data_IF_743602304370
#
_entry.id   IF_743602304370
#
_cell.length_a   1.000
_cell.length_b   1.000
_cell.length_c   1.000
_cell.angle_alpha   90.00
_cell.angle_beta   90.00
_cell.angle_gamma   90.00
#
_symmetry.space_group_name_H-M   'P 1'
#
loop_
_entity.id
_entity.type
_entity.pdbx_description
1 polymer ?
#
# COMPACT_ATOMS: atom_id res chain seq x y z
N UNK A 1 -14.90 -3.98 -6.69
CA UNK A 1 -14.79 -5.07 -6.06
C UNK A 1 -15.64 -6.28 -6.79
N UNK A 2 -16.39 -6.48 -7.77
CA UNK A 2 -16.23 -7.34 -9.05
C UNK A 2 -15.29 -7.91 -9.74
N UNK A 3 -14.61 -6.51 -10.35
CA UNK A 3 -13.58 -6.81 -11.12
C UNK A 3 -12.31 -7.34 -10.58
N UNK A 4 -12.00 -6.50 -9.58
CA UNK A 4 -10.91 -7.06 -8.69
C UNK A 4 -11.06 -9.09 -7.90
N UNK A 5 -12.33 -9.21 -7.64
CA UNK A 5 -12.69 -10.95 -7.53
C UNK A 5 -12.29 -11.29 -8.52
N UNK A 6 -12.51 -10.91 -9.92
CA UNK A 6 -11.74 -11.48 -11.09
C UNK A 6 -10.41 -11.60 -11.24
N UNK A 7 -10.03 -10.71 -11.18
CA UNK A 7 -8.65 -10.52 -11.40
C UNK A 7 -7.87 -11.56 -10.50
N UNK A 8 -8.16 -11.73 -9.31
CA UNK A 8 -7.45 -11.99 -7.88
C UNK A 8 -7.76 -13.60 -8.42
N UNK A 9 -9.04 -14.26 -8.97
CA UNK A 9 -9.65 -15.31 -9.17
C UNK A 9 -8.84 -16.00 -10.61
N UNK A 10 -8.40 -14.86 -11.37
CA UNK A 10 -7.24 -15.08 -12.65
C UNK A 10 -5.96 -15.51 -12.36
N UNK A 11 -5.73 -14.75 -11.23
CA UNK A 11 -3.98 -14.78 -10.98
C UNK A 11 -3.79 -16.15 -10.25
N UNK A 12 -5.24 -16.18 -9.25
CA UNK A 12 -5.00 -17.66 -8.61
C UNK A 12 -3.39 -17.96 -8.14
N UNK A 13 -3.20 -16.95 -7.02
CA UNK A 13 -1.62 -17.54 -6.60
C UNK A 13 -1.90 -18.53 -5.83
N UNK A 14 -0.56 -19.51 -6.45
CA UNK A 14 -0.43 -20.73 -6.17
C UNK A 14 0.26 -20.76 -4.63
N UNK A 15 0.81 -20.05 -4.43
CA UNK A 15 1.31 -20.52 -3.25
C UNK A 15 0.53 -20.03 -1.61
N UNK A 16 0.32 -21.07 -0.97
CA UNK A 16 -0.73 -20.84 0.54
C UNK A 16 -0.12 -19.67 1.34
N UNK A 17 -0.65 -18.89 2.32
CA UNK A 17 -0.49 -18.28 3.11
C UNK A 17 0.06 -17.94 4.23
N UNK A 18 1.30 -17.47 4.45
CA UNK A 18 2.47 -17.78 5.55
C UNK A 18 2.50 -16.79 6.65
N UNK A 19 1.32 -16.58 7.19
CA UNK A 19 1.76 -15.43 8.33
C UNK A 19 2.95 -15.66 9.22
N UNK A 20 3.88 -16.30 9.70
CA UNK A 20 4.64 -16.43 10.02
C UNK A 20 5.99 -15.84 9.13
N UNK A 21 6.10 -16.24 8.04
CA UNK A 21 6.77 -15.63 7.04
C UNK A 21 6.95 -13.83 6.53
N UNK A 22 5.06 -13.88 6.83
CA UNK A 22 4.65 -12.08 6.73
C UNK A 22 5.31 -11.67 8.20
N UNK A 23 5.15 -11.90 9.10
CA UNK A 23 5.56 -10.87 10.25
C UNK A 23 7.19 -10.66 9.93
N UNK A 24 8.22 -11.55 9.24
CA UNK A 24 9.68 -11.91 9.61
C UNK A 24 9.78 -11.06 8.09
N UNK A 25 8.92 -10.97 7.27
CA UNK A 25 9.00 -9.70 6.02
C UNK A 25 9.58 -8.40 5.68
N UNK A 26 8.12 -7.99 7.01
CA UNK A 26 7.36 -6.90 7.59
C UNK A 26 9.07 -5.84 7.51
N UNK A 27 9.89 -6.11 8.46
CA UNK A 27 11.09 -5.03 8.76
C UNK A 27 11.69 -4.55 7.50
N UNK A 28 11.74 -5.53 6.30
CA UNK A 28 12.41 -5.65 5.16
C UNK A 28 11.92 -4.57 4.15
N UNK A 29 10.76 -4.00 4.80
CA UNK A 29 9.76 -3.45 3.85
C UNK A 29 10.40 -2.09 3.94
N UNK A 30 10.87 -1.28 4.54
CA UNK A 30 11.04 -0.22 5.31
C UNK A 30 12.44 0.07 3.73
N UNK A 31 13.07 -0.48 3.82
CA UNK A 31 14.68 -0.20 3.26
C UNK A 31 14.16 -0.30 1.77
N UNK A 32 13.22 -0.94 1.20
CA UNK A 32 12.46 -1.21 0.11
C UNK A 32 11.81 -0.01 -0.85
N UNK A 33 11.46 1.56 0.34
CA UNK A 33 10.86 2.52 0.26
C UNK A 33 11.92 3.49 -0.19
N UNK A 34 13.59 3.18 -0.50
CA UNK A 34 14.26 3.90 -0.72
C UNK A 34 14.74 3.81 -2.06
N UNK A 35 13.85 2.73 -2.84
CA UNK A 35 13.96 2.28 -4.45
C UNK A 35 13.10 3.17 -5.41
N UNK A 36 12.81 4.11 -5.30
CA UNK A 36 11.18 4.79 -5.98
C UNK A 36 10.46 4.22 -7.27
N UNK A 37 11.78 3.03 -8.10
CA UNK A 37 11.10 2.90 -9.37
C UNK A 37 10.97 0.75 -8.79
N UNK A 38 11.64 0.48 -8.13
CA UNK A 38 11.56 -1.49 -8.42
C UNK A 38 10.95 -1.44 -6.72
N UNK A 39 10.94 -0.42 -5.20
CA UNK A 39 10.96 -0.94 -4.31
C UNK A 39 9.54 -2.33 -3.93
N UNK A 40 8.47 -1.09 -4.40
CA UNK A 40 7.13 -1.50 -4.36
C UNK A 40 7.22 -3.01 -4.71
N UNK A 41 7.25 -3.32 -6.08
CA UNK A 41 7.71 -4.36 -7.01
C UNK A 41 8.09 -5.59 -6.45
N UNK A 42 9.48 -5.28 -5.79
CA UNK A 42 10.31 -6.03 -4.99
C UNK A 42 9.36 -6.63 -3.91
N UNK A 43 8.82 -5.69 -3.03
CA UNK A 43 8.05 -6.14 -1.97
C UNK A 43 6.68 -6.88 -2.50
N UNK A 44 6.05 -6.20 -3.76
CA UNK A 44 4.59 -7.56 -4.42
C UNK A 44 4.97 -8.74 -4.39
N UNK A 45 6.28 -9.05 -5.28
CA UNK A 45 6.68 -10.44 -5.74
C UNK A 45 7.04 -11.04 -4.18
N UNK A 46 7.48 -10.23 -3.05
CA UNK A 46 7.87 -11.23 -2.25
C UNK A 46 7.05 -11.64 -1.28
N UNK A 47 5.65 -11.00 -1.48
CA UNK A 47 4.30 -10.81 -0.82
C UNK A 47 3.12 -11.59 -1.51
N UNK A 48 3.37 -12.15 -2.97
CA UNK A 48 3.23 -12.90 -4.04
C UNK A 48 3.34 -14.25 -3.37
N UNK A 49 4.87 -14.42 -2.87
CA UNK A 49 5.15 -15.95 -2.41
C UNK A 49 5.26 -16.21 -0.93
N UNK A 50 4.11 -15.26 -0.32
CA UNK A 50 3.72 -15.78 1.24
C UNK A 50 2.21 -15.99 0.55
N UNK A 51 1.83 -15.91 -0.16
CA UNK A 51 0.11 -16.32 -0.69
C UNK A 51 -0.37 -14.94 -0.71
N UNK A 52 0.30 -13.66 -0.11
CA UNK A 52 -0.80 -12.28 -0.44
C UNK A 52 -0.55 -11.64 -1.69
N UNK A 53 -1.79 -11.78 -2.51
CA UNK A 53 -1.60 -10.94 -3.79
C UNK A 53 -2.07 -9.52 -3.53
N UNK A 54 -1.22 -8.96 -4.19
CA UNK A 54 -1.66 -7.26 -4.53
C UNK A 54 -1.18 -6.55 -5.83
N UNK A 55 -2.60 -6.00 -5.76
CA UNK A 55 -2.85 -5.37 -7.20
C UNK A 55 -3.01 -3.76 -6.87
N UNK A 56 -2.48 -2.94 -7.96
CA UNK A 56 -2.65 -1.95 -8.24
C UNK A 56 -4.15 -1.23 -9.34
N UNK A 57 -4.80 -0.47 -8.14
CA UNK A 57 -6.14 0.24 -9.20
C UNK A 57 -5.40 1.98 -9.26
N UNK A 58 -5.30 2.16 -10.34
CA UNK A 58 -5.37 4.17 -10.91
C UNK A 58 -7.10 4.70 -9.86
N UNK A 59 -6.55 5.56 -9.25
CA UNK A 59 -7.74 6.15 -8.29
C UNK A 59 -8.55 6.57 -9.53
N UNK A 60 -9.80 6.64 -8.86
CA UNK A 60 -11.04 6.82 -9.58
C UNK A 60 -11.41 7.99 -9.47
N UNK A 61 -11.91 9.04 -9.88
CA UNK A 61 -12.66 10.36 -9.87
C UNK A 61 -13.51 10.34 -8.61
N UNK A 62 -13.46 10.82 -7.72
CA UNK A 62 -14.82 11.01 -6.53
C UNK A 62 -14.54 9.64 -6.50
N UNK A 63 -14.16 8.96 -5.82
CA UNK A 63 -13.85 8.00 -4.89
C UNK A 63 -12.42 7.74 -4.44
N UNK A 64 -12.32 8.02 -2.70
CA UNK A 64 -11.63 7.98 -1.99
C UNK A 64 -10.54 6.76 -1.17
N UNK A 65 -10.82 5.93 -1.84
CA UNK A 65 -10.20 4.93 -2.12
C UNK A 65 -8.56 4.77 -1.90
N UNK A 66 -8.14 4.24 -0.59
CA UNK A 66 -6.32 4.67 -0.49
C UNK A 66 -6.13 2.66 -0.39
N UNK A 67 -7.07 2.03 -0.25
CA UNK A 67 -6.64 0.64 0.02
C UNK A 67 -7.95 -0.25 0.22
N UNK A 68 -7.69 -1.36 -0.34
CA UNK A 68 -8.71 -2.72 0.52
C UNK A 68 -7.77 -3.64 0.63
N UNK A 69 -8.93 -4.66 1.75
CA UNK A 69 -8.26 -6.02 1.63
C UNK A 69 -9.19 -7.03 1.39
N UNK A 70 -8.97 -8.08 0.59
CA UNK A 70 -9.72 -8.95 0.41
C UNK A 70 -9.77 -10.53 0.63
N UNK A 71 -10.50 -11.27 0.81
CA UNK A 71 -10.04 -12.94 0.70
C UNK A 71 -10.52 -13.35 -0.46
N UNK A 72 -9.74 -13.61 -1.07
CA UNK A 72 -10.09 -14.88 -2.38
C UNK A 72 -9.48 -16.05 -2.40
N UNK A 73 -10.33 -17.25 -2.66
CA UNK A 73 -9.84 -18.78 -2.39
C UNK A 73 -8.59 -18.94 -1.09
N UNK A 74 -9.62 -18.03 -0.04
CA UNK A 74 -8.83 -18.56 1.20
C UNK A 74 -7.39 -17.27 1.47
N UNK A 75 -7.07 -16.79 0.39
CA UNK A 75 -6.37 -16.30 0.81
C UNK A 75 -5.98 -14.75 0.66
N UNK A 76 -5.49 -13.78 1.31
CA UNK A 76 -5.42 -12.28 1.38
C UNK A 76 -5.11 -11.97 0.08
N UNK A 77 -5.80 -10.62 -0.47
CA UNK A 77 -5.61 -10.34 -1.48
C UNK A 77 -5.59 -8.26 -0.85
N UNK A 78 -5.01 -7.70 -1.85
CA UNK A 78 -4.92 -6.13 -1.20
C UNK A 78 -4.75 -5.40 -2.84
N UNK A 79 -5.99 -4.66 -2.21
CA UNK A 79 -6.15 -3.30 -3.53
C UNK A 79 -5.25 -2.15 -3.19
N UNK A 80 -4.34 -1.52 -4.01
CA UNK A 80 -3.11 -0.40 -3.79
C UNK A 80 -3.93 1.02 -5.03
N UNK A 81 -4.43 2.14 -4.04
CA UNK A 81 -4.67 3.08 -4.77
C UNK A 81 -3.59 3.97 -4.90
N UNK A 82 -3.41 4.78 -5.71
CA UNK A 82 -2.60 5.98 -5.73
C UNK A 82 -3.54 7.49 -5.02
N UNK A 83 -4.03 7.30 -4.94
CA UNK A 83 -5.14 8.45 -4.28
C UNK A 83 -4.12 9.52 -3.89
N UNK A 84 -4.43 10.77 -4.40
CA UNK A 84 -4.11 11.87 -4.20
C UNK A 84 -2.60 11.89 -5.08
N UNK A 85 -2.46 10.55 -5.94
CA UNK A 85 -0.96 10.39 -6.88
C UNK A 85 0.29 10.64 -6.20
N UNK A 86 0.40 10.48 -4.75
CA UNK A 86 1.85 10.78 -3.84
C UNK A 86 2.34 9.47 -3.80
N UNK A 87 3.66 9.40 -3.84
CA UNK A 87 4.18 8.18 -3.41
C UNK A 87 4.17 7.35 -1.93
N UNK A 88 4.22 8.60 -0.92
CA UNK A 88 4.11 7.82 0.18
C UNK A 88 2.69 7.51 0.43
N UNK A 89 1.55 7.82 -0.12
CA UNK A 89 0.53 7.34 0.35
C UNK A 89 0.26 6.42 -0.24
N UNK A 90 1.12 5.22 -1.24
CA UNK A 90 1.05 3.95 -1.49
C UNK A 90 1.60 2.98 -0.65
N UNK A 91 2.53 3.91 0.02
CA UNK A 91 3.49 2.93 0.93
C UNK A 91 2.87 2.72 1.97
N UNK A 92 2.15 3.65 2.69
CA UNK A 92 1.29 3.81 3.90
C UNK A 92 0.41 2.74 4.09
N UNK A 93 -0.56 2.96 2.93
CA UNK A 93 -1.83 2.30 2.65
C UNK A 93 -1.30 0.48 2.60
N UNK A 94 -0.41 0.59 1.51
CA UNK A 94 0.20 -1.15 2.21
C UNK A 94 0.53 -1.31 3.11
N UNK A 95 1.31 -0.76 3.98
CA UNK A 95 1.47 -1.10 5.64
C UNK A 95 0.43 -1.25 6.36
N UNK A 96 -0.76 -0.43 6.21
CA UNK A 96 -2.03 -0.53 6.59
C UNK A 96 -2.81 -1.58 6.24
N UNK A 97 -2.84 -2.02 5.06
CA UNK A 97 -3.71 -3.22 5.01
C UNK A 97 -3.15 -4.29 5.14
N UNK A 98 -1.65 -4.18 5.23
CA UNK A 98 -1.25 -5.53 5.57
C UNK A 98 -1.16 -5.90 7.20
N UNK A 99 -1.83 -4.74 8.29
CA UNK A 99 -1.82 -4.67 9.53
C UNK A 99 -3.60 -5.18 9.31
N UNK A 100 -4.55 -5.08 8.55
CA UNK A 100 -5.43 -6.07 8.37
C UNK A 100 -5.23 -7.35 8.38
N UNK A 101 -4.28 -7.62 7.22
CA UNK A 101 -3.77 -9.04 6.41
C UNK A 101 -3.61 -9.80 7.78
N UNK A 102 -2.88 -9.19 9.03
CA UNK A 102 -2.30 -9.80 9.79
C UNK A 102 -3.06 -9.92 11.48
N UNK A 103 -4.04 -9.10 11.76
CA UNK A 103 -4.97 -8.83 12.46
C UNK A 103 -6.32 -8.97 12.36
N UNK A 104 -6.94 -9.05 10.63
CA UNK A 104 -8.00 -8.79 10.72
C UNK A 104 -8.98 -10.19 9.82
N UNK A 105 -7.99 -10.83 9.43
CA UNK A 105 -8.13 -11.56 8.24
C UNK A 105 -9.08 -13.11 8.37
N UNK A 106 -9.72 -13.14 9.52
CA UNK A 106 -10.54 -14.03 9.92
C UNK A 106 -11.97 -13.49 9.77
N UNK A 107 -11.56 -12.17 10.21
CA UNK A 107 -13.39 -11.17 9.94
C UNK A 107 -13.40 -10.90 8.55
N UNK A 108 -12.44 -10.62 7.84
CA UNK A 108 -12.76 -10.08 6.86
C UNK A 108 -12.99 -11.79 5.38
N UNK A 109 -12.42 -12.66 5.75
CA UNK A 109 -12.87 -14.27 5.65
C UNK A 109 -14.33 -13.98 5.43
N UNK A 110 -14.80 -13.62 6.89
CA UNK A 110 -16.29 -14.32 6.77
C UNK A 110 -17.45 -12.89 5.90
N UNK A 111 -16.69 -11.91 5.71
CA UNK A 111 -17.22 -10.79 4.95
C UNK A 111 -17.14 -10.68 3.56
N UNK A 112 -15.62 -11.31 2.67
CA UNK A 112 -14.92 -11.02 1.91
C UNK A 112 -13.90 -10.49 1.68
N UNK A 113 -14.51 -9.03 1.92
CA UNK A 113 -13.62 -7.73 1.84
C UNK A 113 -13.47 -6.77 3.19
N UNK A 114 -12.59 -6.42 3.49
CA UNK A 114 -12.63 -4.43 3.83
C UNK A 114 -12.69 -3.19 2.87
N UNK A 115 -12.87 -2.33 3.15
CA UNK A 115 -12.29 -1.06 2.03
C UNK A 115 -11.95 -0.03 3.19
N UNK A 116 -10.86 0.29 2.98
CA UNK A 116 -10.33 1.85 3.93
C UNK A 116 -10.21 3.02 3.45
N UNK A 117 -11.64 3.30 3.46
CA UNK A 117 -11.95 5.02 2.95
C UNK A 117 -12.20 5.84 3.58
N UNK A 118 -12.22 5.44 5.25
CA UNK A 118 -12.71 6.60 6.15
C UNK A 118 -14.14 6.79 6.07
N UNK A 119 -14.96 6.01 5.35
CA UNK A 119 -16.23 6.41 5.31
C UNK A 119 -17.24 5.39 5.57
N UNK A 120 -17.39 4.73 6.51
CA UNK A 120 -18.80 3.43 7.16
C UNK A 120 -18.66 2.23 6.19
N UNK A 121 -17.48 2.01 6.52
CA UNK A 121 -17.50 0.10 6.12
C UNK A 121 -18.01 -0.55 7.29
N UNK A 122 -19.22 -1.88 6.72
CA UNK A 122 -20.29 -2.26 7.50
C UNK A 122 -19.18 -3.41 8.54
N UNK A 123 -17.78 -3.61 8.82
CA UNK A 123 -17.14 -3.87 9.31
C UNK A 123 -15.92 -2.58 9.55
N UNK A 124 -16.43 -2.55 11.45
CA UNK A 124 -16.50 -2.05 12.39
C UNK A 124 -14.78 -2.13 12.82
N UNK A 125 -13.74 -2.41 11.92
CA UNK A 125 -12.67 -2.67 12.16
C UNK A 125 -11.62 -1.52 12.80
N UNK A 126 -10.72 -1.51 13.58
CA UNK A 126 -10.05 -0.91 14.35
C UNK A 126 -9.18 0.06 13.51
N UNK A 127 -9.72 0.67 12.28
CA UNK A 127 -8.48 1.80 11.31
C UNK A 127 -7.66 2.68 11.47
N UNK A 128 -7.58 3.13 13.40
CA UNK A 128 -6.29 3.98 13.89
C UNK A 128 -5.43 3.23 14.63
N UNK A 129 -5.85 2.00 14.67
CA UNK A 129 -4.77 0.71 15.09
C UNK A 129 -3.93 0.46 13.74
N UNK A 130 -4.54 0.32 12.57
CA UNK A 130 -4.02 0.44 11.34
C UNK A 130 -3.22 1.16 10.59
N UNK A 131 -3.57 2.60 10.53
CA UNK A 131 -3.15 3.41 10.41
C UNK A 131 -1.97 3.97 11.78
N UNK A 132 -2.00 3.75 12.78
CA UNK A 132 -0.95 4.11 14.32
C UNK A 132 0.17 2.83 13.56
N UNK A 133 -0.17 1.30 13.08
CA UNK A 133 0.87 0.52 12.60
C UNK A 133 1.92 1.19 11.40
N UNK A 134 1.00 1.33 10.41
CA UNK A 134 2.08 2.05 9.38
C UNK A 134 2.42 3.29 9.80
N UNK A 135 2.12 4.22 10.43
CA UNK A 135 2.86 5.03 10.93
C UNK A 135 4.27 4.50 11.70
N UNK A 136 3.93 4.70 12.90
CA UNK A 136 5.26 4.05 13.57
C UNK A 136 6.11 2.89 12.76
N UNK A 137 5.59 2.01 12.39
CA UNK A 137 6.49 1.10 10.87
C UNK A 137 7.41 2.52 10.02
N UNK A 138 7.24 3.33 9.55
CA UNK A 138 7.81 3.99 8.98
C UNK A 138 8.84 5.55 10.03
N UNK A 139 7.98 5.91 10.56
CA UNK A 139 8.66 6.82 11.54
C UNK A 139 7.95 6.94 13.24
N UNK A 140 8.73 5.58 14.11
CA UNK A 140 8.32 6.26 15.61
C UNK A 140 7.70 6.99 16.08
N UNK A 141 7.76 7.62 17.38
CA UNK A 141 7.08 8.54 17.79
C UNK A 141 8.54 9.31 18.33
N UNK A 142 9.68 8.39 18.52
CA UNK A 142 10.67 9.07 19.32
C UNK A 142 11.51 9.63 18.39
N UNK A 143 11.18 9.13 16.87
CA UNK A 143 12.40 9.57 15.47
C UNK A 143 11.23 10.94 15.46
N UNK A 144 10.45 10.82 15.17
CA UNK A 144 9.43 11.88 14.78
C UNK A 144 10.01 12.98 15.93
N UNK A 145 9.81 12.99 17.20
CA UNK A 145 10.47 13.88 17.90
C UNK A 145 11.61 14.35 17.65
N UNK A 146 12.72 13.59 17.31
CA UNK A 146 13.79 13.90 16.73
C UNK A 146 13.91 14.48 15.92
N UNK A 147 12.79 14.06 14.75
CA UNK A 147 13.76 14.90 13.12
C UNK A 147 12.55 16.25 13.61
N UNK A 148 11.47 15.99 13.96
CA UNK A 148 10.51 17.40 13.89
C UNK A 148 11.16 18.85 13.57
N UNK A 149 12.30 19.25 14.79
CA UNK A 149 12.98 20.54 14.54
C UNK A 149 13.56 20.64 13.39
N UNK A 150 13.77 20.00 12.11
CA UNK A 150 14.90 19.70 10.97
C UNK A 150 14.28 19.59 10.11
N UNK A 151 12.97 19.71 10.27
CA UNK A 151 12.32 19.04 8.79
C UNK A 151 12.37 20.33 7.37
N UNK A 152 12.67 21.34 8.12
CA UNK A 152 12.97 22.96 7.07
C UNK A 152 14.34 22.70 6.55
N UNK A 153 14.90 21.37 6.85
CA UNK A 153 16.65 21.11 6.62
C UNK A 153 16.33 20.40 5.62
N UNK A 154 16.47 20.07 4.54
CA UNK A 154 16.36 18.52 3.99
C UNK A 154 17.29 17.83 3.80
N UNK A 155 18.74 18.10 3.78
CA UNK A 155 20.08 17.60 3.85
C UNK A 155 20.37 17.08 5.51
N UNK A 156 19.33 17.55 6.62
CA UNK A 156 19.37 16.62 7.78
C UNK A 156 18.42 16.03 7.78
N UNK A 157 16.77 15.91 7.26
CA UNK A 157 16.32 14.87 7.02
C UNK A 157 16.26 13.47 6.26
N UNK A 158 17.49 14.26 5.08
CA UNK A 158 17.87 13.07 3.99
C UNK A 158 18.79 11.96 4.80
N UNK A 159 19.55 12.48 5.70
CA UNK A 159 20.87 12.07 6.78
C UNK A 159 20.05 10.99 7.78
N UNK A 160 18.97 11.68 8.89
CA UNK A 160 18.35 10.56 9.40
C UNK A 160 17.68 9.44 8.54
N UNK A 161 16.92 9.51 7.28
CA UNK A 161 16.27 8.61 6.57
C UNK A 161 17.11 7.55 5.74
N UNK A 162 18.36 8.07 6.07
CA UNK A 162 19.29 7.09 5.30
C UNK A 162 19.45 6.39 6.57
N UNK A 163 19.76 6.34 7.52
CA UNK A 163 20.49 6.35 9.02
C UNK A 163 18.97 5.29 9.37
N UNK A 164 17.43 5.51 9.41
CA UNK A 164 16.65 4.79 9.29
C UNK A 164 15.80 3.95 8.13
N UNK A 165 16.56 3.87 7.22
CA UNK A 165 16.06 3.17 6.05
C UNK A 165 15.33 3.23 5.39
N UNK A 166 14.68 4.91 5.08
CA UNK A 166 13.00 5.11 5.50
C UNK A 166 13.25 6.22 3.60
N UNK A 167 12.18 6.11 2.87
CA UNK A 167 12.30 7.17 2.13
C UNK A 167 11.89 8.82 3.13
N UNK A 168 12.46 9.98 2.49
CA UNK A 168 12.35 10.94 3.39
C UNK A 168 10.68 11.40 3.19
N UNK A 169 10.01 11.06 2.27
CA UNK A 169 8.71 11.60 1.59
C UNK A 169 7.91 10.72 2.90
N UNK A 170 8.51 9.91 3.17
CA UNK A 170 7.36 9.25 4.31
C UNK A 170 7.02 10.23 6.07
N UNK A 171 8.59 10.61 5.68
CA UNK A 171 8.44 11.65 6.74
C UNK A 171 7.81 12.54 7.07
N UNK A 172 7.57 13.54 6.11
CA UNK A 172 7.32 14.29 5.52
C UNK A 172 5.87 14.20 5.50
N UNK A 173 5.37 12.84 4.78
CA UNK A 173 3.27 12.78 4.76
C UNK A 173 3.21 12.54 6.45
N UNK A 174 3.99 11.37 6.87
CA UNK A 174 3.73 11.23 7.95
C UNK A 174 3.29 12.76 9.39
N UNK A 175 4.31 13.20 9.33
CA UNK A 175 4.19 14.48 10.13
C UNK A 175 2.74 15.40 9.62
N UNK A 176 2.78 15.24 8.39
CA UNK A 176 1.45 16.69 7.61
C UNK A 176 0.54 15.82 8.51
N UNK A 177 0.48 14.28 8.68
CA UNK A 177 -0.82 14.20 9.14
C UNK A 177 -1.26 14.52 10.58
N UNK A 178 -0.14 14.50 11.59
CA UNK A 178 -0.44 14.90 12.90
C UNK A 178 -0.26 16.54 12.99
N UNK A 179 0.28 17.32 11.69
CA UNK A 179 0.01 18.76 11.33
C UNK A 179 -0.37 19.19 10.20
N UNK A 180 -2.10 18.99 10.10
CA UNK A 180 -2.36 19.44 8.47
C UNK A 180 -1.69 20.66 8.26
N UNK A 181 -1.94 22.41 8.54
CA UNK A 181 -1.54 22.93 8.96
C UNK A 181 0.03 23.08 7.81
N UNK A 182 0.32 22.07 7.68
CA UNK A 182 2.23 22.45 6.99
C UNK A 182 2.17 21.31 5.68
N UNK A 183 0.87 20.26 5.29
CA UNK A 183 0.59 19.78 3.93
C UNK A 183 0.73 21.40 3.05
N UNK A 184 0.86 22.60 2.88
CA UNK A 184 1.30 23.79 1.82
C UNK A 184 2.73 23.39 1.49
N UNK A 185 3.79 23.44 3.11
CA UNK A 185 4.96 23.69 3.25
C UNK A 185 5.40 22.23 2.82
N UNK A 186 5.17 21.59 2.87
CA UNK A 186 6.27 20.26 2.44
C UNK A 186 4.98 19.23 1.75
N UNK A 187 4.39 19.86 0.86
CA UNK A 187 4.19 19.14 -0.11
C UNK A 187 4.55 18.78 -1.98
N UNK A 188 5.57 19.93 -1.73
CA UNK A 188 6.57 19.90 -2.75
C UNK A 188 7.68 18.44 -2.81
N UNK A 189 7.84 18.09 -0.72
CA UNK A 189 8.57 16.91 -1.20
C UNK A 189 8.31 15.66 -0.95
N UNK A 190 7.23 15.38 -1.62
CA UNK A 190 6.14 14.33 -2.02
C UNK A 190 6.41 14.13 -3.13
N UNK A 191 7.38 13.32 -3.86
CA UNK A 191 7.31 12.40 -4.81
C UNK A 191 5.63 11.94 -5.82
N UNK A 192 5.21 12.24 -6.50
CA UNK A 192 4.54 11.34 -7.85
C UNK A 192 4.92 10.07 -7.27
N UNK A 193 3.59 9.01 -8.18
CA UNK A 193 3.67 8.11 -7.82
C UNK A 193 4.17 7.34 -9.86
N UNK A 194 4.65 8.23 -10.57
CA UNK A 194 4.52 7.51 -11.78
C UNK A 194 5.78 6.84 -12.20
N UNK A 195 6.56 7.05 -11.26
CA UNK A 195 8.17 6.46 -11.54
C UNK A 195 8.23 5.03 -10.89
N UNK A 196 7.22 4.52 -9.70
CA UNK A 196 6.66 3.49 -8.78
C UNK A 196 5.96 2.73 -9.86
N UNK A 197 4.96 2.96 -10.54
CA UNK A 197 3.77 2.52 -11.49
C UNK A 197 4.38 1.64 -12.44
N UNK A 198 5.69 2.66 -13.31
CA UNK A 198 6.23 1.90 -13.86
C UNK A 198 7.23 0.85 -14.11
N UNK A 199 7.18 0.31 -12.54
CA UNK A 199 7.57 -1.11 -12.00
C UNK A 199 6.37 -2.41 -12.22
N UNK A 200 5.26 -1.24 -11.93
CA UNK A 200 3.87 -2.32 -11.56
C UNK A 200 2.90 -2.26 -13.20
N UNK A 201 2.95 -2.83 -13.65
CA UNK A 201 1.77 -2.61 -15.15
C UNK A 201 0.37 -3.13 -14.18
N UNK A 202 -0.04 -1.27 -14.01
CA UNK A 202 -1.62 -0.99 -13.87
C UNK A 202 -2.32 -2.00 -14.23
N UNK A 203 -3.06 -2.56 -13.16
CA UNK A 203 -4.09 -3.73 -13.29
C UNK A 203 -5.31 -1.98 -14.00
N UNK A 204 -5.26 -1.79 -14.88
CA UNK A 204 -6.20 -0.81 -15.47
C UNK A 204 -7.55 -1.23 -15.28
N UNK A 205 -8.31 -1.16 -14.53
CA UNK A 205 -9.82 -1.27 -14.41
C UNK A 205 -10.10 -0.10 -15.77
N UNK A 206 -11.03 -0.24 -16.77
CA UNK A 206 -11.80 0.57 -17.35
C UNK A 206 -12.21 2.09 -16.72
N UNK A 207 -11.74 3.11 -17.04
CA UNK A 207 -12.09 4.22 -16.66
C UNK A 207 -13.86 4.03 -16.69
N UNK A 208 -14.59 3.09 -17.12
CA UNK A 208 -15.81 3.08 -17.19
C UNK A 208 -16.12 1.23 -16.70
N UNK A 209 -16.67 1.47 -15.47
CA UNK A 209 -16.77 0.24 -14.57
C UNK A 209 -18.23 -0.74 -15.02
N UNK A 210 -18.91 0.01 -16.49
CA UNK A 210 -19.89 -0.69 -16.83
C UNK A 210 -19.92 -1.40 -17.66
N UNK A 211 -18.49 -1.79 -17.93
CA UNK A 211 -18.33 -1.99 -19.78
C UNK A 211 -17.18 -3.21 -20.05
N UNK A 212 -16.22 -3.38 -18.87
CA UNK A 212 -15.22 -4.28 -19.40
C UNK A 212 -14.63 -5.20 -18.14
N UNK A 213 -14.55 -6.28 -17.89
CA UNK A 213 -13.80 -7.45 -17.31
C UNK A 213 -12.01 -7.36 -18.26
N UNK A 214 -11.16 -7.10 -17.46
CA UNK A 214 -10.05 -7.27 -17.97
C UNK A 214 -10.04 -8.42 -18.90
N UNK A 215 -9.24 -8.26 -20.05
CA UNK A 215 -9.30 -9.39 -20.82
C UNK A 215 -8.35 -10.65 -19.95
N UNK A 216 -8.94 -12.02 -19.86
CA UNK A 216 -7.65 -13.02 -19.20
C UNK A 216 -6.56 -12.48 -19.57
N UNK A 217 -5.94 -12.75 -20.92
CA UNK A 217 -4.68 -12.75 -21.41
C UNK A 217 -4.12 -11.42 -21.18
N UNK A 218 -4.63 -10.41 -20.41
CA UNK A 218 -3.65 -8.95 -20.04
C UNK A 218 -3.87 -9.47 -18.60
N UNK A 219 -4.86 -10.56 -17.61
CA UNK A 219 -4.19 -11.14 -16.74
C UNK A 219 -3.04 -11.97 -16.43
N UNK A 220 -3.45 -12.53 -17.55
CA UNK A 220 -2.15 -13.67 -17.53
C UNK A 220 -0.76 -13.19 -17.73
N UNK A 221 -0.37 -12.18 -18.22
CA UNK A 221 0.51 -10.82 -18.80
C UNK A 221 0.92 -10.11 -17.59
N UNK A 222 0.10 -9.73 -16.92
CA UNK A 222 0.51 -9.29 -15.48
C UNK A 222 0.80 -10.06 -14.35
N UNK A 223 0.12 -11.51 -14.56
CA UNK A 223 0.71 -12.19 -13.61
C UNK A 223 2.52 -12.48 -14.01
N UNK A 224 2.32 -12.85 -15.21
CA UNK A 224 3.91 -13.27 -15.48
C UNK A 224 5.09 -12.70 -15.44
N UNK A 225 4.67 -10.59 -16.15
CA UNK A 225 5.53 -9.85 -15.65
C UNK A 225 5.79 -9.63 -14.11
N UNK A 226 4.92 -9.61 -13.34
CA UNK A 226 4.60 -9.25 -11.97
C UNK A 226 5.31 -10.00 -10.95
N UNK A 227 4.68 -11.44 -10.73
CA UNK A 227 4.68 -12.38 -9.95
C UNK A 227 5.76 -13.23 -10.30
N UNK A 228 5.97 -13.72 -11.49
CA UNK A 228 6.97 -14.69 -11.65
C UNK A 228 8.49 -13.71 -12.45
#
# INVERSE_FOLDING_TARGET
LSSAFHVFNTINNPYPYDRAALIKLIPSIRACTLNEKHGLTTVVKALYRLGVTVIYQPSIKDLHLRGATLVVNDKPCIILSDYNNRYPTVWFALLHELCHVLSDLDMIREYQYHISDGGGDFLLLDEDRCDNFASEFFLNGDNHKMIAPYLDSPAIVQSYCKEWRVHPSLVYSIHCYSHPNDWKKYISRLPKTDMMLQGINAVCFSENPENEALPINKIIDLKQTVYV
#
